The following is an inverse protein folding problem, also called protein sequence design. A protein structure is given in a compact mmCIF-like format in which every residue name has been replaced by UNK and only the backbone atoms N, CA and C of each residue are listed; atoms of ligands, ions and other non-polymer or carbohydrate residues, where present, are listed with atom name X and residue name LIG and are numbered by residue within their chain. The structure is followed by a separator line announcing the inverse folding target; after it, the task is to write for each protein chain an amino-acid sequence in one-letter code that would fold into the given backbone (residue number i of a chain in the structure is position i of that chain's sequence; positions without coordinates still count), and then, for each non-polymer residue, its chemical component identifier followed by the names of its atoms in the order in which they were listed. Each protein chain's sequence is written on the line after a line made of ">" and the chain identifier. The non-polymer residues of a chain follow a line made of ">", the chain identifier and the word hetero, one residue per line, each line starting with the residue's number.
data_IF_057969132563
#
_entry.id   IF_057969132563
#
_cell.length_a   1.000
_cell.length_b   1.000
_cell.length_c   1.000
_cell.angle_alpha   90.00
_cell.angle_beta   90.00
_cell.angle_gamma   90.00
#
_symmetry.space_group_name_H-M   'P 1'
#
loop_
_entity.id
_entity.type
_entity.pdbx_description
1 polymer ?
#
# COMPACT_ATOMS: atom_id res chain seq x y z
N UNK A 1 -8.55 9.41 -25.78
CA UNK A 1 -8.42 9.12 -24.36
C UNK A 1 -6.80 8.26 -24.01
N UNK A 2 -6.21 9.07 -23.06
CA UNK A 2 -4.79 8.61 -22.84
C UNK A 2 -5.24 7.82 -21.77
N UNK A 3 -4.37 6.59 -22.06
CA UNK A 3 -4.23 5.28 -20.97
C UNK A 3 -2.74 5.01 -20.86
N UNK A 4 -2.88 4.54 -19.80
CA UNK A 4 -1.50 3.67 -19.22
C UNK A 4 -1.83 2.09 -18.59
N UNK A 5 -1.25 1.56 -18.94
CA UNK A 5 -0.70 0.24 -18.32
C UNK A 5 -0.09 0.21 -16.32
N UNK A 6 -0.55 -0.60 -15.87
CA UNK A 6 -0.34 -0.46 -14.43
C UNK A 6 0.34 -1.47 -14.20
N UNK A 7 1.54 -0.96 -13.15
CA UNK A 7 2.53 -2.35 -13.74
C UNK A 7 2.09 -3.24 -12.57
N UNK A 8 1.54 -3.14 -11.42
CA UNK A 8 1.29 -3.64 -10.60
C UNK A 8 -0.03 -4.80 -10.79
N UNK A 9 -0.90 -4.23 -11.30
CA UNK A 9 -2.29 -5.04 -12.19
C UNK A 9 -2.51 -5.48 -13.30
N UNK A 10 -1.22 -5.33 -14.17
CA UNK A 10 -1.38 -5.06 -15.20
C UNK A 10 -2.30 -4.79 -16.80
N UNK A 11 -3.47 -4.12 -15.75
CA UNK A 11 -4.56 -3.51 -16.43
C UNK A 11 -4.16 -2.17 -17.38
N UNK A 12 -4.50 -2.06 -18.39
CA UNK A 12 -4.68 -0.52 -18.76
C UNK A 12 -6.11 0.10 -18.46
N UNK A 13 -5.82 1.27 -18.12
CA UNK A 13 -6.31 2.00 -17.09
C UNK A 13 -6.30 3.75 -17.49
N UNK A 14 -7.17 4.65 -17.33
CA UNK A 14 -7.11 5.66 -17.50
C UNK A 14 -6.17 6.39 -16.99
N UNK A 15 -5.36 7.85 -17.38
CA UNK A 15 -4.93 8.21 -16.83
C UNK A 15 -4.93 9.23 -15.53
N UNK A 16 -6.51 9.03 -15.33
CA UNK A 16 -6.77 9.86 -14.25
C UNK A 16 -7.03 8.77 -12.90
N UNK A 17 -6.96 7.65 -13.16
CA UNK A 17 -6.74 6.27 -12.06
C UNK A 17 -5.61 6.53 -11.48
N UNK A 18 -4.02 7.41 -12.03
CA UNK A 18 -3.37 7.21 -11.76
C UNK A 18 -2.88 8.57 -10.66
N UNK A 19 -2.10 8.66 -9.63
CA UNK A 19 -1.84 9.86 -8.88
C UNK A 19 -0.63 10.52 -9.55
N UNK A 20 -0.62 11.84 -9.63
CA UNK A 20 0.85 12.54 -9.67
C UNK A 20 1.78 12.55 -9.43
N UNK A 21 2.92 12.09 -10.23
CA UNK A 21 4.47 12.01 -9.70
C UNK A 21 5.08 12.68 -10.51
N UNK A 22 6.01 13.74 -9.45
CA UNK A 22 6.71 15.03 -10.38
C UNK A 22 8.35 14.23 -10.95
N UNK A 23 8.28 12.95 -9.96
CA UNK A 23 9.40 12.74 -10.44
C UNK A 23 9.76 11.80 -11.71
N UNK A 24 8.44 10.96 -12.46
CA UNK A 24 8.72 10.73 -13.19
C UNK A 24 8.49 11.37 -14.50
N UNK A 25 8.83 10.53 -15.54
CA UNK A 25 9.17 11.17 -16.90
C UNK A 25 7.43 11.53 -17.59
N UNK A 26 6.73 10.73 -17.44
CA UNK A 26 5.17 11.23 -17.64
C UNK A 26 4.07 11.87 -16.85
N UNK A 27 4.67 11.96 -15.57
CA UNK A 27 3.89 13.15 -13.88
C UNK A 27 3.25 12.44 -13.64
N UNK A 28 3.48 10.63 -13.88
CA UNK A 28 2.12 9.78 -13.31
C UNK A 28 3.12 8.61 -12.27
N UNK A 29 2.01 8.18 -11.35
CA UNK A 29 2.49 6.51 -11.05
C UNK A 29 2.46 5.55 -11.78
N UNK A 30 3.22 4.81 -11.29
CA UNK A 30 3.51 3.38 -12.27
C UNK A 30 2.46 2.56 -11.77
N UNK A 31 2.08 3.05 -11.07
CA UNK A 31 0.45 2.25 -10.77
C UNK A 31 -0.79 2.70 -10.02
N UNK A 32 -1.86 2.26 -10.56
CA UNK A 32 -2.86 3.10 -10.30
C UNK A 32 -3.43 2.98 -9.03
N UNK A 33 -4.24 4.32 -8.53
CA UNK A 33 -4.90 4.78 -7.41
C UNK A 33 -5.70 3.29 -6.39
N UNK A 34 -6.04 2.34 -7.28
CA UNK A 34 -6.37 0.97 -6.20
C UNK A 34 -5.46 -0.08 -6.01
N UNK A 35 -4.23 0.31 -6.86
CA UNK A 35 -2.88 -0.57 -5.91
C UNK A 35 -2.16 0.02 -5.38
N UNK A 36 -2.19 1.66 -5.25
CA UNK A 36 -1.86 2.87 -4.18
C UNK A 36 -2.67 2.14 -2.77
N UNK A 37 -3.79 2.00 -3.12
CA UNK A 37 -4.48 1.91 -1.99
C UNK A 37 -5.23 0.57 -1.24
N UNK A 38 -4.41 -0.50 -1.98
CA UNK A 38 -4.19 -1.53 -1.69
C UNK A 38 -3.00 -1.85 -0.45
N UNK A 39 -1.94 -1.34 -0.92
CA UNK A 39 -1.10 -1.24 -0.80
C UNK A 39 -1.05 -0.82 1.06
N UNK A 40 -1.39 0.54 0.91
CA UNK A 40 -1.69 1.42 2.10
C UNK A 40 -2.44 0.08 3.17
N UNK A 41 -3.57 -0.01 2.95
CA UNK A 41 -4.11 -1.21 3.57
C UNK A 41 -3.04 -2.07 3.79
N UNK A 42 -2.58 -3.05 3.03
CA UNK A 42 -1.47 -3.92 3.65
C UNK A 42 -0.95 -3.78 4.67
N UNK A 43 -0.13 -2.09 4.44
CA UNK A 43 0.59 -2.23 5.36
C UNK A 43 0.33 -1.79 6.79
N UNK A 44 -1.14 -1.09 7.16
CA UNK A 44 -1.90 -1.37 8.49
C UNK A 44 -2.11 -2.39 9.04
N UNK A 45 -2.60 -2.95 7.79
CA UNK A 45 -3.06 -4.23 8.35
C UNK A 45 -1.40 -5.37 9.25
N UNK A 46 -0.49 -5.19 8.33
CA UNK A 46 0.93 -5.59 9.03
C UNK A 46 1.03 -4.59 10.20
N UNK A 47 1.21 -3.36 10.30
CA UNK A 47 1.47 -2.56 11.81
C UNK A 47 0.56 -2.86 12.93
N UNK A 48 -0.84 -3.28 12.75
CA UNK A 48 -1.83 -3.42 13.22
C UNK A 48 -1.26 -4.77 14.00
N UNK A 49 -1.10 -5.57 13.01
CA UNK A 49 -0.78 -7.36 13.67
C UNK A 49 0.91 -7.11 14.90
N UNK A 50 1.78 -6.94 13.76
CA UNK A 50 2.91 -6.83 14.85
C UNK A 50 2.68 -5.93 16.32
N UNK A 51 1.73 -4.73 15.96
CA UNK A 51 1.76 -4.09 17.63
C UNK A 51 0.71 -5.39 18.14
N UNK A 52 0.13 -5.51 17.97
CA UNK A 52 -0.87 -6.79 18.79
C UNK A 52 0.28 -7.70 19.79
N UNK A 53 0.79 -8.36 18.24
CA UNK A 53 1.88 -9.38 18.50
C UNK A 53 2.92 -8.73 19.78
N UNK A 54 3.29 -7.81 19.60
CA UNK A 54 4.49 -7.37 20.64
C UNK A 54 3.40 -7.07 21.68
N UNK A 55 2.22 -6.94 22.02
CA UNK A 55 1.70 -6.49 23.10
C UNK A 55 1.17 -7.89 24.14
N UNK A 56 0.88 -8.56 23.33
CA UNK A 56 0.12 -10.06 23.78
C UNK A 56 1.65 -10.99 24.29
N UNK A 57 2.41 -10.46 23.74
CA UNK A 57 4.32 -11.09 23.80
C UNK A 57 4.67 -10.22 25.30
N UNK A 58 4.41 -9.25 25.33
CA UNK A 58 4.48 -8.18 26.73
C UNK A 58 4.11 -8.63 27.69
N UNK A 59 2.64 -9.19 27.78
CA UNK A 59 1.78 -9.62 28.88
C UNK A 59 1.84 -11.06 29.21
N UNK A 60 2.49 -11.87 28.38
CA UNK A 60 3.03 -13.20 28.69
C UNK A 60 4.28 -13.05 29.65
N UNK A 61 5.52 -12.36 29.10
CA UNK A 61 6.42 -11.98 29.74
C UNK A 61 6.13 -11.29 31.44
N UNK A 62 4.89 -10.59 31.76
CA UNK A 62 5.12 -10.08 32.57
C UNK A 62 4.19 -10.84 33.76
N UNK A 63 3.22 -11.87 33.22
CA UNK A 63 2.51 -13.00 34.07
C UNK A 63 3.60 -14.08 34.88
N UNK A 64 4.78 -14.41 34.14
CA UNK A 64 5.74 -15.24 34.30
C UNK A 64 6.60 -14.98 35.32
N UNK A 65 6.37 -13.77 35.94
CA UNK A 65 6.92 -13.78 37.25
C UNK A 65 5.83 -13.82 38.13
#
# INVERSE_FOLDING_TARGET
>A
MTTKICVKCKQEKSVLEFHKNSRSADGLHSYCKECNKAQALAHIRAEKARKALLRAAKRAASNAG
#
